data_IF_040619949463
#
_entry.id   IF_040619949463
#
_cell.length_a   1.000
_cell.length_b   1.000
_cell.length_c   1.000
_cell.angle_alpha   90.00
_cell.angle_beta   90.00
_cell.angle_gamma   90.00
#
_symmetry.space_group_name_H-M   'P 1'
#
loop_
_entity.id
_entity.type
_entity.pdbx_description
1 polymer ?
#
# COMPACT_ATOMS: atom_id res chain seq x y z
N UNK A 1 -14.48 3.26 1.44
CA UNK A 1 -14.14 1.73 1.36
C UNK A 1 -15.31 1.16 1.22
N UNK A 2 -15.76 -0.01 0.03
CA UNK A 2 -17.01 -0.22 -0.20
C UNK A 2 -17.04 -1.20 0.67
N UNK A 3 -18.33 -1.86 0.73
CA UNK A 3 -18.58 -2.33 1.57
C UNK A 3 -18.43 -3.91 1.36
N UNK A 4 -18.68 -4.45 -0.01
CA UNK A 4 -17.64 -6.11 -0.08
C UNK A 4 -16.00 -5.81 0.47
N UNK A 5 -15.30 -4.93 0.21
CA UNK A 5 -13.64 -4.65 0.79
C UNK A 5 -13.94 -4.41 2.22
N UNK A 6 -15.24 -3.65 3.41
CA UNK A 6 -14.87 -4.04 4.16
C UNK A 6 -15.33 -5.34 4.84
N UNK A 7 -16.07 -6.10 4.31
CA UNK A 7 -16.70 -7.17 4.76
C UNK A 7 -15.42 -7.87 4.37
N UNK A 8 -14.55 -7.91 3.48
CA UNK A 8 -13.42 -9.00 3.33
C UNK A 8 -12.37 -8.75 4.24
N UNK A 9 -12.34 -6.96 4.86
CA UNK A 9 -11.41 -7.14 5.59
C UNK A 9 -11.99 -7.77 6.69
N UNK A 10 -12.97 -7.95 7.26
CA UNK A 10 -13.87 -8.48 8.54
C UNK A 10 -13.11 -10.05 8.48
N UNK A 11 -13.07 -10.62 7.53
CA UNK A 11 -12.78 -12.29 7.13
C UNK A 11 -11.41 -11.97 7.13
N UNK A 12 -10.62 -11.55 6.76
CA UNK A 12 -8.98 -11.03 6.82
C UNK A 12 -8.43 -10.90 8.50
N UNK A 13 -9.33 -10.22 9.11
CA UNK A 13 -9.17 -10.08 10.56
C UNK A 13 -9.23 -11.75 11.12
N UNK A 14 -10.80 -12.25 10.77
CA UNK A 14 -10.59 -13.65 11.31
C UNK A 14 -9.74 -14.35 11.07
N UNK A 15 -9.18 -14.66 10.07
CA UNK A 15 -8.18 -15.76 9.58
C UNK A 15 -6.49 -15.46 10.11
N UNK A 16 -6.22 -13.92 10.22
CA UNK A 16 -5.24 -13.47 10.18
C UNK A 16 -4.50 -13.01 11.65
N UNK A 17 -5.90 -12.28 12.34
CA UNK A 17 -5.60 -12.49 13.60
C UNK A 17 -6.40 -13.54 14.84
N UNK A 18 -7.84 -13.86 14.18
CA UNK A 18 -8.29 -15.05 15.11
C UNK A 18 -7.62 -15.97 15.11
N UNK A 19 -7.59 -16.51 14.21
CA UNK A 19 -7.12 -18.20 14.00
C UNK A 19 -5.90 -17.96 13.98
N UNK A 20 -5.15 -17.57 13.98
CA UNK A 20 -3.70 -16.86 14.74
C UNK A 20 -3.22 -16.62 15.77
N UNK A 21 -4.28 -16.73 16.63
CA UNK A 21 -4.61 -16.91 18.24
C UNK A 21 -3.63 -15.48 18.38
N UNK A 22 -3.68 -14.30 17.97
CA UNK A 22 -3.15 -12.98 18.53
C UNK A 22 -3.57 -12.54 19.97
N UNK A 23 -4.69 -12.64 20.09
CA UNK A 23 -5.57 -12.12 20.94
C UNK A 23 -5.11 -12.61 22.32
N UNK A 24 -5.09 -14.08 22.30
CA UNK A 24 -4.57 -15.16 23.22
C UNK A 24 -3.37 -14.66 23.69
N UNK A 25 -2.14 -15.03 22.52
CA UNK A 25 -0.62 -14.60 22.85
C UNK A 25 -0.58 -13.20 23.63
N UNK A 26 -1.26 -12.25 23.22
CA UNK A 26 -1.20 -11.19 24.02
C UNK A 26 -1.44 -10.96 25.58
N UNK A 27 -2.56 -11.67 25.43
CA UNK A 27 -3.03 -11.79 27.17
C UNK A 27 -2.19 -12.61 27.62
N UNK A 28 -1.36 -13.87 27.41
CA UNK A 28 -1.14 -14.82 27.45
C UNK A 28 0.47 -14.12 28.28
N UNK A 29 1.12 -12.90 27.39
CA UNK A 29 2.11 -11.67 27.78
C UNK A 29 1.72 -11.40 29.10
N UNK A 30 0.48 -10.67 28.74
CA UNK A 30 0.28 -9.63 29.85
C UNK A 30 -0.03 -10.66 31.23
N UNK A 31 -0.42 -11.55 31.13
CA UNK A 31 -0.82 -12.85 32.32
C UNK A 31 0.63 -12.87 33.02
N UNK A 32 1.71 -13.34 32.23
CA UNK A 32 3.16 -12.92 32.85
C UNK A 32 3.63 -12.50 33.24
N UNK A 33 3.52 -11.07 32.68
CA UNK A 33 3.60 -9.71 33.26
C UNK A 33 3.48 -9.18 34.62
N UNK A 34 1.92 -9.31 34.79
CA UNK A 34 1.05 -8.97 35.84
C UNK A 34 1.80 -9.98 36.68
N UNK A 35 1.61 -11.25 36.62
CA UNK A 35 2.01 -12.28 37.70
C UNK A 35 3.18 -11.66 38.57
N UNK A 36 4.43 -10.71 37.92
CA UNK A 36 5.42 -10.17 38.49
C UNK A 36 5.46 -8.68 39.52
N UNK A 37 3.85 -8.46 38.89
CA UNK A 37 3.46 -6.75 39.38
C UNK A 37 3.18 -7.48 40.85
N UNK A 38 2.07 -8.29 40.88
CA UNK A 38 1.88 -9.27 42.23
C UNK A 38 2.70 -9.41 43.26
N UNK A 39 3.73 -10.06 42.61
CA UNK A 39 4.55 -10.73 43.68
C UNK A 39 5.21 -9.86 44.83
N UNK A 40 4.69 -10.62 45.96
CA UNK A 40 4.67 -10.05 47.16
C UNK A 40 6.47 -10.08 47.25
N UNK A 41 7.36 -8.99 47.96
CA UNK A 41 8.50 -9.27 48.82
C UNK A 41 9.45 -10.66 49.05
N UNK A 42 10.18 -10.73 48.21
CA UNK A 42 11.02 -11.94 48.64
C UNK A 42 10.90 -13.20 47.22
N UNK A 43 9.59 -13.30 46.50
CA UNK A 43 9.05 -14.10 45.61
C UNK A 43 10.03 -14.07 44.41
N UNK A 44 10.85 -14.68 43.62
CA UNK A 44 11.55 -14.79 42.70
C UNK A 44 10.64 -14.10 41.43
N UNK A 45 10.51 -13.47 40.43
CA UNK A 45 10.39 -12.79 38.84
C UNK A 45 10.06 -14.22 38.46
N UNK A 46 8.91 -14.44 37.81
CA UNK A 46 8.78 -15.41 37.15
C UNK A 46 9.00 -14.87 35.50
N UNK A 47 9.92 -15.51 34.58
CA UNK A 47 9.99 -15.33 33.54
C UNK A 47 8.87 -15.89 32.37
N UNK A 48 9.02 -14.39 31.48
CA UNK A 48 7.70 -14.47 30.23
C UNK A 48 8.42 -14.70 28.70
N UNK A 49 9.82 -15.62 29.00
CA UNK A 49 10.01 -15.43 27.57
C UNK A 49 9.71 -15.98 26.34
N UNK A 50 9.19 -17.25 26.83
CA UNK A 50 7.86 -18.20 26.07
C UNK A 50 6.83 -17.66 25.25
N UNK A 51 6.23 -16.88 26.43
CA UNK A 51 4.78 -16.14 26.02
C UNK A 51 5.60 -14.74 24.98
N UNK A 52 6.60 -13.70 25.26
CA UNK A 52 7.00 -13.29 24.39
C UNK A 52 7.21 -13.46 23.13
N UNK A 53 8.01 -14.95 23.08
CA UNK A 53 8.55 -15.34 22.03
C UNK A 53 7.08 -15.81 21.23
N UNK A 54 6.82 -16.61 21.69
CA UNK A 54 4.87 -16.93 21.25
C UNK A 54 4.52 -16.19 20.47
N UNK A 55 4.13 -14.86 21.08
CA UNK A 55 3.55 -13.50 20.53
C UNK A 55 3.94 -13.32 19.05
N UNK A 56 5.66 -12.60 19.50
CA UNK A 56 6.54 -12.07 18.74
C UNK A 56 6.19 -13.28 17.12
N UNK A 57 6.61 -14.50 17.00
CA UNK A 57 6.47 -15.24 16.03
C UNK A 57 5.06 -15.30 15.44
N UNK A 58 3.52 -14.83 16.44
CA UNK A 58 2.44 -14.95 15.62
C UNK A 58 2.21 -13.82 14.87
N UNK A 59 3.22 -12.52 15.53
CA UNK A 59 2.45 -11.45 15.17
C UNK A 59 2.90 -11.24 13.86
N UNK A 60 5.09 -11.66 13.47
CA UNK A 60 5.65 -11.39 12.37
C UNK A 60 5.35 -12.06 11.35
N UNK A 61 4.40 -13.42 11.20
CA UNK A 61 4.15 -13.55 9.97
C UNK A 61 2.57 -12.94 9.51
N UNK A 62 2.04 -11.94 10.03
CA UNK A 62 0.79 -10.97 9.59
C UNK A 62 1.56 -10.52 8.08
N UNK A 63 0.72 -10.53 7.57
CA UNK A 63 1.44 -9.79 6.39
C UNK A 63 -0.18 -9.09 5.91
N UNK A 64 0.35 -7.68 5.89
CA UNK A 64 -0.56 -6.43 5.25
C UNK A 64 -0.93 -5.91 3.95
N UNK A 65 0.49 -7.09 3.07
CA UNK A 65 1.01 -6.27 1.97
C UNK A 65 -0.43 -6.26 0.67
N UNK A 66 -0.98 -7.62 0.82
CA UNK A 66 -2.51 -7.75 0.20
C UNK A 66 -3.35 -6.90 0.38
N UNK A 67 -3.65 -6.10 1.28
CA UNK A 67 -4.98 -5.06 1.66
C UNK A 67 -4.69 -4.07 0.52
N UNK A 68 -5.69 -3.30 0.80
CA UNK A 68 -6.06 -2.25 -0.07
C UNK A 68 -5.65 -0.92 0.82
N UNK A 69 -5.41 0.30 0.34
CA UNK A 69 -4.86 1.44 1.15
C UNK A 69 -6.23 2.06 2.44
N UNK A 70 -7.35 1.50 1.93
CA UNK A 70 -8.60 1.49 2.59
C UNK A 70 -9.06 1.02 3.46
N UNK A 71 -8.62 -0.17 3.66
CA UNK A 71 -8.58 -1.55 4.50
C UNK A 71 -7.21 -0.77 5.28
N UNK A 72 -5.53 -0.97 4.70
CA UNK A 72 -4.84 -0.48 5.91
C UNK A 72 -4.94 0.58 6.46
N UNK A 73 -5.69 1.99 6.00
CA UNK A 73 -6.50 2.58 7.16
C UNK A 73 -7.26 2.34 8.14
N UNK A 74 -8.28 1.90 7.79
CA UNK A 74 -9.56 0.72 8.53
C UNK A 74 -8.84 0.18 9.80
N UNK A 75 -7.25 -0.91 9.56
CA UNK A 75 -6.39 -1.37 10.61
C UNK A 75 -6.37 -0.32 11.81
N UNK A 76 -5.53 0.96 11.13
CA UNK A 76 -5.08 1.78 11.55
C UNK A 76 -6.01 2.73 12.73
N UNK A 77 -7.22 2.76 12.11
CA UNK A 77 -8.29 3.42 13.05
C UNK A 77 -8.76 2.16 14.01
N UNK A 78 -8.76 0.94 13.84
CA UNK A 78 -8.86 0.22 14.74
C UNK A 78 -7.85 -0.57 15.36
N UNK A 79 -6.61 0.35 15.55
CA UNK A 79 -5.81 0.04 16.41
C UNK A 79 -4.87 -1.07 16.35
N UNK A 80 -5.11 -1.91 14.78
CA UNK A 80 -4.63 -2.98 14.64
C UNK A 80 -3.20 -3.31 14.19
N UNK A 81 -2.85 -2.16 13.20
CA UNK A 81 -1.76 -1.80 12.58
C UNK A 81 -0.33 -1.98 13.58
N UNK A 82 -0.28 -0.79 14.98
CA UNK A 82 0.74 -0.81 15.13
C UNK A 82 1.12 -2.07 16.55
N UNK A 83 0.13 -2.93 16.01
CA UNK A 83 0.11 -4.35 17.46
C UNK A 83 0.13 -5.42 16.34
N UNK A 84 0.77 -5.53 15.07
CA UNK A 84 1.21 -6.54 14.16
C UNK A 84 2.03 -6.57 13.70
N UNK A 85 2.67 -7.41 13.02
CA UNK A 85 3.88 -7.07 11.77
C UNK A 85 5.24 -6.65 13.38
N UNK A 86 6.01 -6.15 11.98
CA UNK A 86 7.10 -5.27 12.57
C UNK A 86 6.55 -4.30 13.76
N UNK A 87 6.52 -3.10 13.37
CA UNK A 87 5.52 -2.63 14.39
C UNK A 87 5.63 -2.49 15.51
N UNK A 88 4.54 -3.91 15.80
CA UNK A 88 3.74 -4.47 16.70
C UNK A 88 5.61 -5.23 17.58
N UNK A 89 6.11 -5.76 16.97
CA UNK A 89 7.19 -6.59 17.44
C UNK A 89 8.41 -5.26 17.88
N UNK A 90 7.91 -4.21 17.10
CA UNK A 90 9.05 -2.50 18.14
C UNK A 90 8.29 -1.89 19.41
N UNK A 91 7.30 -2.05 18.78
CA UNK A 91 6.14 -1.71 20.13
C UNK A 91 6.17 -2.55 21.47
N UNK A 92 6.10 -3.90 21.13
CA UNK A 92 6.17 -4.69 22.38
C UNK A 92 8.17 -5.04 23.21
N UNK A 93 9.01 -4.97 22.32
CA UNK A 93 10.02 -4.79 22.58
C UNK A 93 10.73 -3.19 23.62
N UNK A 94 9.90 -2.79 22.83
CA UNK A 94 10.01 -0.95 23.44
C UNK A 94 9.54 -0.58 24.85
N UNK A 95 8.36 -1.32 24.78
CA UNK A 95 7.62 -1.53 26.68
C UNK A 95 7.82 -2.25 27.55
N UNK A 96 8.68 -3.18 26.71
CA UNK A 96 9.24 -4.24 27.51
C UNK A 96 10.80 -3.31 28.30
N UNK A 97 11.49 -2.69 27.28
CA UNK A 97 12.96 -2.28 27.76
C UNK A 97 12.48 -1.06 28.20
N UNK A 98 11.79 -0.69 27.65
CA UNK A 98 12.08 0.83 28.47
C UNK A 98 11.33 1.00 29.82
N UNK A 99 10.39 -0.04 30.43
CA UNK A 99 9.72 -0.47 31.49
C UNK A 99 10.48 -1.23 32.06
N UNK A 100 11.66 -2.09 31.65
CA UNK A 100 12.35 -2.71 32.75
C UNK A 100 12.44 -3.30 33.93
N UNK A 101 12.46 -1.71 34.72
CA UNK A 101 12.40 -1.76 36.09
C UNK A 101 11.27 -1.22 36.72
N UNK A 102 10.10 -1.04 35.99
CA UNK A 102 8.81 -0.31 36.14
C UNK A 102 8.06 -1.91 35.27
N UNK A 103 7.55 -2.77 36.17
CA UNK A 103 6.66 -3.71 35.58
C UNK A 103 5.49 -3.55 35.52
N UNK A 104 4.76 -2.74 36.45
CA UNK A 104 3.47 -2.47 36.79
C UNK A 104 3.21 -0.98 35.29
N UNK A 105 4.27 -0.54 34.94
CA UNK A 105 3.80 0.20 33.97
C UNK A 105 3.44 -0.76 32.45
N UNK A 106 5.01 -1.26 32.47
CA UNK A 106 4.86 -2.84 31.23
C UNK A 106 3.26 -3.26 31.56
N UNK A 107 3.18 -4.10 32.27
CA UNK A 107 1.61 -4.69 32.30
C UNK A 107 0.41 -3.87 32.14
N UNK A 108 0.60 -2.54 32.51
CA UNK A 108 -0.93 -1.27 31.95
C UNK A 108 -0.51 -1.12 30.12
N UNK A 109 0.24 -1.07 29.87
CA UNK A 109 0.67 -0.86 28.36
C UNK A 109 0.16 -2.71 27.69
N UNK A 110 0.77 -3.10 27.86
CA UNK A 110 0.13 -4.59 27.39
C UNK A 110 -1.27 -4.68 27.75
N UNK A 111 -1.76 -4.31 28.91
CA UNK A 111 -3.13 -4.27 29.14
C UNK A 111 -3.92 -3.69 28.03
N UNK A 112 -3.56 -2.26 27.15
CA UNK A 112 -3.97 -1.08 27.03
C UNK A 112 -4.03 -1.73 25.35
N UNK A 113 -2.89 -2.39 24.60
CA UNK A 113 -2.84 -3.31 24.22
C UNK A 113 -4.04 -4.57 23.80
N UNK A 114 -3.87 -5.10 24.26
CA UNK A 114 -4.99 -6.49 24.55
C UNK A 114 -6.39 -5.91 24.66
N UNK A 115 -6.45 -4.77 25.11
CA UNK A 115 -8.22 -4.12 24.97
C UNK A 115 -8.20 -4.02 23.69
N UNK A 116 -7.09 -2.86 22.94
CA UNK A 116 -7.32 -2.40 21.54
C UNK A 116 -7.45 -3.62 20.57
N UNK A 117 -6.53 -4.56 20.68
CA UNK A 117 -7.00 -5.87 19.59
C UNK A 117 -8.51 -6.61 19.87
N UNK A 118 -8.88 -6.39 21.40
CA UNK A 118 -10.59 -7.58 21.28
C UNK A 118 -11.08 -6.34 20.95
N UNK A 119 -11.19 -4.95 21.29
CA UNK A 119 -12.24 -4.09 20.69
C UNK A 119 -12.35 -4.09 19.10
N UNK A 120 -11.34 -4.03 18.64
CA UNK A 120 -10.83 -4.05 16.95
C UNK A 120 -11.72 -5.25 17.09
N UNK A 121 -11.20 -6.67 17.32
CA UNK A 121 -12.14 -7.77 17.04
C UNK A 121 -13.31 -7.55 17.01
N UNK A 122 -14.22 -7.48 18.30
CA UNK A 122 -15.69 -6.97 18.44
C UNK A 122 -16.38 -6.41 17.38
N UNK A 123 -15.59 -4.90 16.75
CA UNK A 123 -16.21 -4.21 16.24
C UNK A 123 -15.81 -4.52 14.49
N UNK A 124 -14.87 -5.77 14.11
CA UNK A 124 -15.03 -6.57 12.83
C UNK A 124 -16.01 -7.43 13.07
N UNK A 125 -16.04 -8.16 14.11
CA UNK A 125 -17.63 -9.25 14.47
C UNK A 125 -19.11 -8.98 13.97
N UNK A 126 -19.12 -7.10 14.55
CA UNK A 126 -19.95 -6.23 14.80
C UNK A 126 -20.88 -5.88 13.05
N UNK A 127 -19.24 -6.09 12.54
CA UNK A 127 -19.43 -5.07 10.60
C UNK A 127 -19.61 -6.57 10.19
N UNK A 128 -19.01 -7.74 9.89
CA UNK A 128 -19.82 -9.15 9.50
C UNK A 128 -21.02 -9.20 9.69
N UNK A 129 -21.01 -9.60 11.13
CA UNK A 129 -22.95 -9.79 11.42
C UNK A 129 -24.04 -8.79 10.75
N UNK A 130 -23.92 -7.82 10.75
CA UNK A 130 -24.20 -6.82 10.28
C UNK A 130 -24.58 -6.51 8.62
N UNK A 131 -23.33 -6.76 7.96
CA UNK A 131 -23.57 -6.92 6.56
C UNK A 131 -23.56 -8.09 5.80
N UNK A 132 -23.16 -9.11 6.49
CA UNK A 132 -23.13 -10.29 5.48
C UNK A 132 -24.26 -10.92 4.95
N UNK A 133 -25.09 -10.58 6.03
CA UNK A 133 -26.51 -11.13 5.47
C UNK A 133 -27.53 -10.00 4.45
N UNK A 134 -27.05 -8.88 4.29
CA UNK A 134 -27.47 -7.72 2.86
C UNK A 134 -26.82 -7.80 1.79
N UNK A 135 -25.64 -8.73 1.73
CA UNK A 135 -24.89 -9.17 0.54
C UNK A 135 -25.81 -10.30 0.05
N UNK A 136 -26.77 -9.96 -1.16
CA UNK A 136 -27.08 -11.14 -1.98
C UNK A 136 -26.15 -11.12 -3.30
N UNK A 137 -25.70 -12.27 -3.20
CA UNK A 137 -25.04 -12.82 -4.46
C UNK A 137 -25.13 -12.44 -5.66
N UNK A 138 -26.15 -11.43 -5.83
CA UNK A 138 -26.23 -10.58 -7.43
C UNK A 138 -26.04 -9.16 -7.50
N UNK A 139 -24.87 -8.78 -6.56
CA UNK A 139 -24.36 -7.81 -6.30
C UNK A 139 -22.58 -8.17 -7.03
N UNK A 140 -22.23 -9.50 -7.16
CA UNK A 140 -21.33 -10.12 -7.65
C UNK A 140 -21.52 -9.90 -9.17
N UNK A 141 -22.48 -9.74 -9.57
CA UNK A 141 -22.71 -9.74 -11.17
C UNK A 141 -22.51 -8.83 -12.24
N UNK A 142 -21.30 -7.60 -11.67
CA UNK A 142 -21.25 -6.85 -12.17
C UNK A 142 -20.02 -6.56 -12.87
N UNK A 143 -19.08 -7.61 -11.78
CA UNK A 143 -17.78 -8.02 -12.25
C UNK A 143 -17.34 -8.57 -13.26
N UNK A 144 -16.66 -8.60 -14.38
CA UNK A 144 -16.88 -9.92 -15.13
C UNK A 144 -16.22 -10.64 -14.37
N UNK A 145 -16.24 -12.23 -14.30
CA UNK A 145 -14.83 -13.08 -13.56
C UNK A 145 -13.60 -12.82 -14.25
N UNK A 146 -12.86 -12.39 -13.29
CA UNK A 146 -11.06 -12.08 -13.89
C UNK A 146 -10.75 -10.74 -14.06
N UNK A 147 -11.72 -9.96 -13.92
CA UNK A 147 -11.83 -8.34 -13.73
C UNK A 147 -10.89 -7.88 -12.19
N UNK A 148 -10.24 -7.42 -12.09
CA UNK A 148 -9.82 -6.15 -11.10
C UNK A 148 -9.66 -4.90 -11.06
N UNK A 149 -10.53 -4.46 -9.98
CA UNK A 149 -10.61 -2.92 -9.80
C UNK A 149 -9.71 -2.41 -9.83
N UNK A 150 -9.07 -1.79 -10.42
CA UNK A 150 -8.11 -0.18 -10.31
C UNK A 150 -8.92 0.82 -9.68
N UNK A 151 -8.46 1.70 -8.62
CA UNK A 151 -9.05 2.24 -7.74
C UNK A 151 -7.88 3.88 -8.10
N UNK A 152 -8.22 4.77 -8.69
CA UNK A 152 -7.76 6.14 -8.59
C UNK A 152 -7.76 7.12 -7.77
N UNK A 153 -7.08 7.56 -7.07
CA UNK A 153 -7.02 8.64 -6.32
C UNK A 153 -6.41 10.21 -6.74
N UNK A 154 -7.48 11.05 -6.57
CA UNK A 154 -6.85 12.14 -7.44
C UNK A 154 -6.73 13.51 -5.99
N UNK A 155 -5.33 13.67 -5.48
CA UNK A 155 -5.13 13.87 -4.42
C UNK A 155 -3.76 14.86 -4.54
N UNK A 156 -3.70 16.02 -3.59
CA UNK A 156 -2.01 16.94 -3.57
C UNK A 156 -2.53 17.53 -5.03
N UNK A 157 -1.32 17.72 -5.70
CA UNK A 157 -1.09 18.32 -6.75
C UNK A 157 -2.09 17.94 -8.07
N UNK A 158 -2.82 16.57 -7.92
CA UNK A 158 -3.69 15.97 -8.91
C UNK A 158 -4.95 16.30 -8.09
N UNK A 159 -5.17 17.21 -7.33
CA UNK A 159 -6.51 16.99 -6.87
C UNK A 159 -7.35 18.21 -7.63
N UNK A 160 -8.93 17.43 -7.73
CA UNK A 160 -9.72 18.47 -8.23
C UNK A 160 -10.43 19.50 -7.49
N UNK A 161 -10.50 20.61 -7.96
CA UNK A 161 -11.22 21.74 -7.33
C UNK A 161 -12.55 21.85 -8.04
N UNK A 162 -12.26 21.65 -9.62
CA UNK A 162 -13.09 22.25 -10.41
C UNK A 162 -13.26 21.51 -11.76
N UNK A 163 -14.32 21.52 -12.62
CA UNK A 163 -14.83 20.90 -13.66
C UNK A 163 -13.70 20.66 -14.61
N UNK A 164 -12.71 22.01 -14.51
CA UNK A 164 -11.86 22.12 -15.57
C UNK A 164 -10.70 20.95 -15.20
N UNK A 165 -10.42 20.97 -13.96
CA UNK A 165 -9.46 19.93 -13.61
C UNK A 165 -10.21 18.49 -13.61
N UNK A 166 -11.40 18.34 -13.73
CA UNK A 166 -12.05 17.14 -13.78
C UNK A 166 -11.59 16.80 -15.64
N UNK A 167 -11.58 17.54 -15.93
CA UNK A 167 -11.62 17.57 -18.19
C UNK A 167 -10.27 17.56 -17.71
N UNK A 168 -9.44 17.41 -17.71
CA UNK A 168 -7.98 18.09 -17.96
C UNK A 168 -7.25 16.05 -17.72
N UNK A 169 -7.77 16.22 -16.34
CA UNK A 169 -7.43 14.70 -15.49
C UNK A 169 -8.35 13.65 -16.21
N UNK A 170 -9.40 13.42 -16.19
CA UNK A 170 -9.99 12.66 -17.50
C UNK A 170 -9.66 12.40 -18.72
N UNK A 171 -8.76 13.69 -19.44
CA UNK A 171 -8.22 13.07 -20.75
C UNK A 171 -6.94 12.67 -20.72
N UNK A 172 -5.91 12.89 -19.56
CA UNK A 172 -4.79 12.36 -19.17
C UNK A 172 -5.27 10.74 -18.80
N UNK A 173 -6.10 10.36 -18.04
CA UNK A 173 -6.78 8.78 -18.07
C UNK A 173 -7.19 8.30 -18.67
N UNK A 174 -7.37 8.95 -20.04
CA UNK A 174 -8.16 8.36 -21.22
C UNK A 174 -6.51 8.37 -21.82
N UNK A 175 -6.06 8.89 -22.25
CA UNK A 175 -4.27 8.52 -22.90
C UNK A 175 -3.75 7.63 -22.25
N UNK A 176 -3.86 7.57 -21.16
CA UNK A 176 -3.11 6.63 -19.81
C UNK A 176 -4.02 5.17 -20.82
N UNK A 177 -5.05 5.13 -20.21
CA UNK A 177 -5.96 3.92 -20.39
C UNK A 177 -5.98 3.19 -21.84
N UNK A 178 -6.19 3.98 -22.67
CA UNK A 178 -5.92 4.02 -24.27
C UNK A 178 -4.65 3.54 -24.40
N UNK A 179 -3.22 3.58 -23.78
CA UNK A 179 -2.27 3.33 -24.46
C UNK A 179 -1.60 1.57 -23.75
N UNK A 180 -2.51 1.83 -22.50
CA UNK A 180 -2.07 0.36 -21.77
C UNK A 180 -3.02 -0.55 -22.55
N UNK A 181 -4.43 -0.32 -23.02
CA UNK A 181 -5.43 -1.32 -23.60
C UNK A 181 -4.50 -1.55 -25.17
N UNK A 182 -4.42 -0.40 -25.69
CA UNK A 182 -4.23 -0.85 -27.03
C UNK A 182 -2.60 -1.44 -27.17
N UNK A 183 -1.71 -1.61 -25.93
CA UNK A 183 -0.82 -2.29 -26.09
C UNK A 183 -1.11 -4.11 -25.48
N UNK A 184 -2.30 -4.01 -25.41
CA UNK A 184 -3.04 -5.56 -24.66
C UNK A 184 -4.36 -5.86 -25.96
N UNK A 185 -3.74 -4.99 -27.61
CA UNK A 185 -4.49 -5.45 -28.48
C UNK A 185 -6.10 -5.11 -27.96
N UNK A 186 -6.44 -4.50 -26.67
CA UNK A 186 -7.52 -4.11 -26.37
C UNK A 186 -7.95 -2.71 -26.78
N UNK A 187 -9.38 -2.26 -27.05
CA UNK A 187 -9.92 -1.19 -26.95
C UNK A 187 -9.69 0.13 -26.06
N UNK A 188 -9.73 1.42 -25.92
CA UNK A 188 -10.08 2.15 -24.11
C UNK A 188 -11.39 2.03 -23.54
N UNK A 189 -12.52 1.57 -24.59
CA UNK A 189 -13.59 1.15 -24.05
C UNK A 189 -13.60 -0.14 -22.82
N UNK A 190 -12.90 -1.41 -23.37
CA UNK A 190 -12.55 -1.92 -22.30
C UNK A 190 -12.36 -1.66 -21.04
N UNK A 191 -11.80 -0.43 -20.35
CA UNK A 191 -11.51 0.25 -19.17
C UNK A 191 -12.88 0.90 -18.78
N UNK A 192 -14.17 0.35 -18.13
CA UNK A 192 -14.97 0.77 -17.21
C UNK A 192 -15.01 1.44 -16.39
N UNK A 193 -15.79 2.46 -16.44
CA UNK A 193 -15.76 3.30 -14.86
C UNK A 193 -17.11 2.21 -14.02
N UNK A 194 -16.65 1.78 -13.51
CA UNK A 194 -17.33 1.22 -12.39
C UNK A 194 -18.02 1.98 -11.00
N UNK A 195 -17.48 3.04 -10.52
CA UNK A 195 -17.56 3.85 -9.69
C UNK A 195 -16.64 5.15 -9.68
N UNK A 196 -17.56 6.40 -8.83
CA UNK A 196 -17.18 7.51 -8.40
C UNK A 196 -17.57 7.81 -6.98
N UNK A 197 -16.46 8.22 -6.03
CA UNK A 197 -16.75 7.88 -4.52
C UNK A 197 -16.27 9.60 -3.83
N UNK A 198 -16.80 10.29 -2.93
CA UNK A 198 -16.63 12.30 -3.11
C UNK A 198 -15.17 12.17 -1.64
N UNK A 199 -13.87 12.55 -1.89
CA UNK A 199 -13.41 13.00 -0.93
C UNK A 199 -11.82 13.61 -1.37
N UNK A 200 -11.32 13.78 -2.25
CA UNK A 200 -10.92 13.76 -3.70
C UNK A 200 -11.80 12.89 -4.38
N UNK A 201 -11.70 13.37 -5.83
CA UNK A 201 -12.54 12.12 -6.64
C UNK A 201 -11.65 11.15 -6.75
N UNK A 202 -12.08 9.76 -6.59
CA UNK A 202 -11.84 8.77 -6.89
C UNK A 202 -12.48 7.95 -8.01
N UNK A 203 -11.59 7.33 -8.68
CA UNK A 203 -12.45 6.67 -10.05
C UNK A 203 -12.29 5.10 -10.05
N UNK A 204 -13.21 4.66 -9.60
CA UNK A 204 -13.21 2.99 -9.60
C UNK A 204 -13.24 1.99 -11.48
N UNK A 205 -12.42 1.96 -11.79
CA UNK A 205 -12.20 1.38 -13.35
C UNK A 205 -12.22 -0.51 -13.29
N UNK A 206 -12.91 -0.73 -13.93
CA UNK A 206 -13.10 -2.76 -13.81
C UNK A 206 -11.78 -3.06 -15.05
N UNK A 207 -10.89 -3.68 -15.16
CA UNK A 207 -9.94 -3.73 -16.46
C UNK A 207 -9.46 -5.14 -15.62
N UNK A 208 -8.94 -5.96 -17.14
CA UNK A 208 -8.76 -7.27 -17.00
C UNK A 208 -6.85 -7.28 -16.54
N UNK A 209 -6.95 -8.73 -15.47
CA UNK A 209 -5.31 -8.64 -15.30
C UNK A 209 -4.51 -8.27 -15.90
N UNK A 210 -4.38 -8.49 -16.84
CA UNK A 210 -3.30 -8.31 -17.76
C UNK A 210 -2.95 -6.45 -17.88
N UNK A 211 -3.63 -5.42 -18.02
CA UNK A 211 -3.92 -4.49 -18.33
C UNK A 211 -3.93 -3.91 -16.58
N UNK A 212 -4.25 -4.36 -15.75
CA UNK A 212 -3.93 -3.75 -14.50
C UNK A 212 -2.37 -4.35 -13.79
N UNK A 213 -1.95 -5.53 -14.35
CA UNK A 213 -0.29 -6.10 -14.18
C UNK A 213 0.44 -4.85 -14.97
N UNK A 214 0.21 -4.46 -16.04
CA UNK A 214 0.95 -3.36 -16.87
C UNK A 214 1.12 -2.31 -15.97
N UNK A 215 -0.32 -1.56 -15.83
CA UNK A 215 -0.25 -0.12 -15.11
C UNK A 215 0.29 -0.34 -13.97
N UNK A 216 0.52 -1.39 -12.61
CA UNK A 216 1.39 -1.62 -11.96
C UNK A 216 2.76 -1.62 -12.32
N UNK A 217 3.06 -2.31 -13.27
CA UNK A 217 4.71 -2.66 -13.67
C UNK A 217 5.14 -1.18 -14.06
N UNK A 218 4.51 0.03 -15.18
CA UNK A 218 4.42 1.08 -14.84
C UNK A 218 4.58 1.68 -13.37
N UNK A 219 3.68 1.90 -12.94
CA UNK A 219 3.86 2.68 -11.25
C UNK A 219 5.08 2.44 -10.69
N UNK A 220 5.20 1.26 -10.78
CA UNK A 220 6.24 0.42 -9.60
C UNK A 220 7.44 1.30 -10.09
N UNK A 221 7.79 1.30 -11.78
CA UNK A 221 9.39 1.83 -12.15
C UNK A 221 8.79 2.99 -12.50
N UNK A 222 8.03 4.13 -12.23
CA UNK A 222 8.05 5.04 -12.31
C UNK A 222 8.56 5.39 -10.96
N UNK A 223 8.32 4.80 -9.57
CA UNK A 223 8.65 5.44 -8.45
C UNK A 223 10.03 5.07 -8.09
N UNK A 224 10.21 3.81 -8.28
CA UNK A 224 11.92 4.04 -8.60
C UNK A 224 12.46 4.76 -8.81
N UNK A 225 12.07 5.22 -10.96
CA UNK A 225 13.05 6.66 -10.83
C UNK A 225 12.82 7.55 -9.93
N UNK A 226 11.18 7.94 -9.42
CA UNK A 226 11.29 9.04 -8.62
C UNK A 226 12.25 8.73 -7.31
N UNK A 227 12.39 7.79 -6.73
CA UNK A 227 13.12 7.54 -5.29
C UNK A 227 14.32 7.78 -5.59
N UNK A 228 15.30 7.67 -6.44
CA UNK A 228 16.42 7.68 -7.37
C UNK A 228 16.68 9.10 -7.51
N UNK A 229 15.80 10.22 -8.17
CA UNK A 229 15.38 11.46 -8.68
C UNK A 229 15.80 12.27 -6.91
N UNK A 230 14.81 12.04 -6.20
CA UNK A 230 15.03 12.45 -4.76
C UNK A 230 15.83 12.18 -4.02
N UNK A 231 16.63 10.89 -4.04
CA UNK A 231 17.79 10.19 -3.30
C UNK A 231 19.03 11.45 -4.14
N UNK A 232 19.17 11.77 -5.48
CA UNK A 232 19.98 12.35 -5.93
C UNK A 232 19.75 13.85 -5.34
N UNK A 233 18.73 14.32 -4.88
CA UNK A 233 17.85 15.74 -4.62
C UNK A 233 18.73 15.84 -3.00
N UNK A 234 17.93 15.30 -2.09
CA UNK A 234 18.77 14.93 -0.92
C UNK A 234 20.18 15.16 -0.93
N UNK A 235 20.71 14.17 -1.52
CA UNK A 235 22.03 14.25 -1.68
C UNK A 235 22.59 16.02 -2.08
N UNK A 236 22.21 16.29 -2.56
CA UNK A 236 22.01 17.70 -3.42
C UNK A 236 22.27 18.84 -2.57
N UNK A 237 21.11 18.79 -1.38
CA UNK A 237 20.67 19.27 -0.04
C UNK A 237 22.16 19.12 0.95
N UNK A 238 21.87 17.66 0.94
CA UNK A 238 23.17 17.38 2.11
C UNK A 238 24.43 18.69 1.87
N UNK A 239 24.97 18.32 0.25
CA UNK A 239 26.53 19.00 0.26
C UNK A 239 26.12 20.71 0.23
N UNK A 240 25.42 20.84 -0.07
CA UNK A 240 24.61 22.75 0.60
C UNK A 240 25.02 22.75 2.11
N UNK A 241 24.45 21.69 2.56
CA UNK A 241 24.22 22.20 4.19
C UNK A 241 25.28 21.88 4.53
N UNK A 242 26.89 21.28 4.04
CA UNK A 242 28.10 21.55 4.34
C UNK A 242 29.34 22.61 4.08
N UNK A 243 28.09 23.41 3.18
CA UNK A 243 28.86 25.17 2.71
C UNK A 243 29.91 25.02 1.98
N UNK A 244 30.40 23.96 0.80
CA UNK A 244 31.36 23.68 0.03
C UNK A 244 31.19 24.93 -1.29
N UNK A 245 32.19 25.06 -1.34
CA UNK A 245 32.18 26.35 -2.50
C UNK A 245 32.01 25.62 -3.61
N UNK A 246 31.44 24.94 -4.11
CA UNK A 246 30.93 24.31 -5.18
C UNK A 246 29.97 24.18 -6.28
N UNK A 247 29.84 25.33 -6.47
CA UNK A 247 28.42 25.92 -7.49
C UNK A 247 28.34 24.74 -8.66
N UNK A 248 29.80 24.40 -8.94
CA UNK A 248 28.98 23.15 -10.03
C UNK A 248 28.61 21.75 -9.43
N UNK A 249 29.33 21.36 -8.60
CA UNK A 249 28.76 20.17 -8.39
C UNK A 249 27.35 20.08 -7.86
N UNK A 250 26.77 21.26 -7.58
CA UNK A 250 25.40 21.54 -7.35
C UNK A 250 24.54 21.35 -8.96
N UNK A 251 24.99 22.19 -9.76
CA UNK A 251 24.27 22.04 -11.19
C UNK A 251 24.48 20.78 -11.87
N UNK A 252 26.13 20.12 -11.63
CA UNK A 252 25.66 18.96 -12.27
C UNK A 252 24.95 17.47 -11.99
N UNK A 253 24.94 18.14 -10.36
CA UNK A 253 24.15 16.71 -9.69
C UNK A 253 22.28 16.83 -10.15
N UNK A 254 22.14 18.37 -10.00
CA UNK A 254 20.95 18.78 -10.26
C UNK A 254 20.49 18.17 -11.65
N UNK A 255 21.53 18.49 -12.70
CA UNK A 255 20.68 18.18 -14.38
C UNK A 255 20.90 16.63 -14.30
N UNK A 256 22.21 15.79 -13.79
CA UNK A 256 22.17 14.29 -13.48
C UNK A 256 20.59 13.97 -12.79
N UNK A 257 19.80 14.32 -11.84
CA UNK A 257 18.67 14.18 -11.79
C UNK A 257 17.54 14.06 -13.09
N UNK A 258 17.41 15.28 -13.35
CA UNK A 258 16.61 15.75 -14.58
C UNK A 258 16.94 14.56 -15.77
N UNK A 259 18.28 14.05 -16.12
CA UNK A 259 18.69 13.02 -17.10
C UNK A 259 18.48 11.76 -16.99
N UNK A 260 18.65 11.33 -15.22
CA UNK A 260 17.65 10.24 -14.63
C UNK A 260 16.29 9.90 -14.95
N UNK A 261 15.67 10.61 -15.13
CA UNK A 261 14.16 10.96 -15.25
C UNK A 261 13.66 10.82 -16.91
N UNK A 262 14.65 11.17 -17.54
CA UNK A 262 14.83 11.21 -18.96
C UNK A 262 15.13 9.55 -19.81
N UNK A 263 16.22 9.20 -18.76
CA UNK A 263 16.33 8.26 -18.86
C UNK A 263 15.55 7.13 -18.41
N UNK A 264 15.14 6.57 -17.21
CA UNK A 264 14.23 6.07 -16.71
C UNK A 264 13.10 5.90 -17.97
N UNK A 265 12.26 7.09 -17.94
CA UNK A 265 10.98 6.87 -18.67
C UNK A 265 11.09 6.22 -20.34
N UNK A 266 12.43 6.55 -21.03
CA UNK A 266 12.94 5.61 -21.97
C UNK A 266 13.13 4.18 -21.53
N UNK A 267 13.63 3.50 -20.71
CA UNK A 267 14.02 2.65 -20.16
C UNK A 267 12.41 1.86 -19.67
N UNK A 268 11.52 2.32 -18.98
CA UNK A 268 10.45 1.52 -19.06
C UNK A 268 9.90 1.58 -19.80
N UNK A 269 9.80 2.26 -20.79
CA UNK A 269 8.84 2.32 -22.04
C UNK A 269 9.36 1.26 -22.74
N UNK A 270 11.08 0.98 -22.86
CA UNK A 270 11.38 -0.53 -23.71
C UNK A 270 11.03 -1.68 -22.94
N UNK A 271 11.20 -1.39 -21.65
CA UNK A 271 11.04 -2.75 -20.68
C UNK A 271 9.61 -3.24 -20.81
N UNK A 272 8.98 -2.36 -21.21
CA UNK A 272 7.17 -2.44 -21.21
C UNK A 272 6.76 -3.77 -22.32
N UNK A 273 7.18 -2.30 -23.13
CA UNK A 273 7.63 -2.97 -25.05
C UNK A 273 8.26 -4.11 -25.35
N UNK A 274 9.25 -4.72 -24.50
CA UNK A 274 9.78 -5.80 -25.04
C UNK A 274 8.96 -6.95 -23.91
N UNK A 275 8.07 -7.14 -22.41
CA UNK A 275 7.43 -7.55 -22.09
C UNK A 275 6.35 -7.95 -22.99
N UNK A 276 5.54 -7.18 -23.29
CA UNK A 276 4.24 -7.09 -24.13
C UNK A 276 4.58 -7.64 -25.81
N UNK A 277 5.58 -8.21 -26.35
CA UNK A 277 6.10 -8.29 -27.51
C UNK A 277 5.57 -7.41 -28.28
N UNK A 278 5.43 -6.29 -28.24
CA UNK A 278 5.59 -5.03 -29.09
C UNK A 278 6.68 -4.63 -29.84
N UNK A 279 6.81 -4.76 -31.45
CA UNK A 279 7.27 -4.88 -32.21
C UNK A 279 7.69 -3.11 -32.38
N UNK A 280 9.20 -3.01 -31.99
CA UNK A 280 9.58 -1.52 -31.67
C UNK A 280 9.62 -0.57 -33.13
N UNK A 281 9.56 -1.61 -34.44
CA UNK A 281 10.00 -1.58 -36.08
C UNK A 281 8.49 -1.17 -36.54
N UNK A 282 7.41 -2.27 -35.95
CA UNK A 282 6.55 -2.53 -36.68
C UNK A 282 5.14 -1.78 -36.22
N UNK A 283 4.79 -2.03 -34.60
CA UNK A 283 4.25 -1.17 -33.95
C UNK A 283 4.11 0.08 -33.59
N UNK A 284 4.92 0.89 -34.74
CA UNK A 284 5.59 2.57 -34.10
C UNK A 284 3.98 3.54 -33.66
N UNK A 285 2.79 3.32 -33.92
CA UNK A 285 1.78 3.81 -32.95
C UNK A 285 1.16 3.31 -31.60
N UNK A 286 1.82 1.88 -31.19
CA UNK A 286 1.40 1.61 -30.21
C UNK A 286 2.49 1.94 -29.40
N UNK A 287 3.72 1.98 -29.53
CA UNK A 287 4.70 1.85 -28.98
C UNK A 287 4.60 3.71 -28.31
N UNK A 288 4.26 4.29 -29.65
CA UNK A 288 3.96 6.19 -29.63
C UNK A 288 2.94 6.39 -28.38
N UNK A 289 1.89 6.07 -28.49
CA UNK A 289 0.60 5.50 -27.12
C UNK A 289 0.99 5.54 -25.98
N UNK A 290 1.88 4.24 -26.08
CA UNK A 290 2.17 3.40 -24.78
C UNK A 290 3.37 4.05 -24.12
N UNK A 291 3.88 5.12 -24.54
CA UNK A 291 4.98 5.77 -24.11
C UNK A 291 4.33 7.23 -23.66
N UNK A 292 3.47 7.53 -24.26
CA UNK A 292 2.52 8.94 -23.68
C UNK A 292 2.01 8.67 -22.54
N UNK A 293 1.35 7.53 -22.46
CA UNK A 293 0.84 6.55 -21.27
C UNK A 293 1.50 6.69 -20.23
N UNK A 294 2.84 5.98 -19.86
CA UNK A 294 3.82 5.75 -19.09
C UNK A 294 4.34 7.14 -18.52
N UNK A 295 4.57 8.34 -19.56
CA UNK A 295 4.51 9.43 -19.34
C UNK A 295 3.51 9.58 -18.39
N UNK A 296 2.41 10.20 -18.58
CA UNK A 296 1.38 10.30 -17.99
C UNK A 296 0.98 10.04 -16.61
N UNK A 297 1.23 8.28 -16.26
CA UNK A 297 1.07 7.76 -15.21
C UNK A 297 1.99 8.30 -14.10
N UNK A 298 3.65 8.26 -14.71
CA UNK A 298 4.67 8.93 -13.99
C UNK A 298 4.48 10.10 -13.51
N UNK A 299 3.69 10.88 -14.66
CA UNK A 299 3.44 12.81 -13.87
C UNK A 299 2.45 12.87 -13.10
N UNK A 300 1.26 11.79 -13.45
CA UNK A 300 0.26 11.39 -12.28
C UNK A 300 0.70 11.22 -10.91
N UNK A 301 1.68 10.31 -10.49
CA UNK A 301 2.82 9.21 -9.37
C UNK A 301 3.49 10.54 -8.52
N UNK A 302 4.17 11.45 -9.63
CA UNK A 302 5.24 12.12 -8.91
C UNK A 302 4.17 13.53 -8.75
N UNK A 303 3.02 13.72 -8.99
CA UNK A 303 2.12 14.52 -8.29
C UNK A 303 1.52 14.47 -7.36
N UNK A 304 1.42 13.48 -6.55
CA UNK A 304 0.75 12.33 -5.50
C UNK A 304 -0.60 11.98 -5.78
N UNK A 305 -0.89 11.36 -6.84
CA UNK A 305 -1.88 11.01 -7.19
C UNK A 305 -1.56 9.44 -7.20
N UNK A 306 -2.81 8.77 -5.96
CA UNK A 306 -2.35 7.33 -5.85
C UNK A 306 -3.12 5.99 -6.83
N UNK A 307 -2.43 5.13 -7.68
CA UNK A 307 -3.43 3.85 -7.91
C UNK A 307 -3.43 2.61 -6.73
N UNK A 308 -4.34 2.33 -6.67
CA UNK A 308 -5.01 0.91 -5.87
C UNK A 308 -5.70 -0.21 -6.39
N UNK A 309 -5.39 -1.55 -6.31
CA UNK A 309 -6.00 -2.61 -7.20
C UNK A 309 -6.68 -3.73 -6.17
N UNK A 310 -7.91 -3.42 -6.11
CA UNK A 310 -8.85 -4.69 -5.57
C UNK A 310 -9.48 -5.76 -6.35
N UNK A 311 -9.44 -7.07 -5.40
CA UNK A 311 -9.91 -8.69 -6.59
C UNK A 311 -10.59 -9.12 -5.36
N UNK A 312 -11.99 -9.55 -5.68
CA UNK A 312 -12.61 -10.33 -5.15
C UNK A 312 -11.68 -11.46 -4.85
N UNK A 313 -11.15 -12.11 -5.50
CA UNK A 313 -10.79 -13.63 -5.73
C UNK A 313 -8.80 -13.08 -4.62
N UNK A 314 -9.06 -12.99 -3.64
CA UNK A 314 -8.12 -13.72 -2.87
C UNK A 314 -7.14 -14.72 -2.95
N UNK A 315 -7.67 -15.89 -3.53
CA UNK A 315 -7.09 -17.08 -3.31
C UNK A 315 -6.69 -17.28 -5.14
N UNK A 316 -6.81 -16.48 -6.12
CA UNK A 316 -6.55 -16.50 -7.65
C UNK A 316 -5.50 -17.16 -7.80
N UNK A 317 -5.39 -18.52 -8.62
CA UNK A 317 -4.00 -18.93 -8.89
C UNK A 317 -3.44 -18.59 -9.83
N UNK A 318 -3.83 -17.38 -10.68
CA UNK A 318 -3.74 -16.96 -11.77
C UNK A 318 -2.49 -15.73 -11.79
N UNK A 319 -1.52 -16.03 -12.78
CA UNK A 319 -0.28 -16.09 -12.81
C UNK A 319 -0.31 -14.15 -12.94
N UNK A 320 -0.81 -13.29 -13.47
CA UNK A 320 -0.93 -11.80 -13.74
C UNK A 320 -1.44 -11.41 -12.15
N UNK A 321 -2.37 -11.84 -11.35
CA UNK A 321 -3.02 -11.71 -10.30
C UNK A 321 -2.12 -11.65 -9.43
N UNK A 322 -1.29 -12.65 -9.45
CA UNK A 322 0.13 -12.73 -8.19
C UNK A 322 1.04 -11.87 -8.71
N UNK A 323 0.92 -11.24 -9.98
CA UNK A 323 2.38 -10.58 -9.99
C UNK A 323 1.85 -9.04 -9.84
N UNK A 324 0.67 -9.05 -9.95
CA UNK A 324 -0.15 -7.44 -9.87
C UNK A 324 0.03 -6.96 -8.26
N UNK A 325 -0.46 -8.02 -7.23
CA UNK A 325 -0.39 -8.07 -5.89
C UNK A 325 1.42 -7.61 -5.07
N UNK A 326 2.49 -8.24 -5.78
CA UNK A 326 3.84 -8.24 -5.32
C UNK A 326 4.14 -6.84 -6.23
N UNK A 327 3.65 -6.48 -6.81
CA UNK A 327 3.83 -5.21 -7.92
C UNK A 327 3.50 -3.98 -6.81
N UNK A 328 2.26 -4.12 -6.45
CA UNK A 328 1.18 -3.71 -5.61
C UNK A 328 1.77 -3.62 -4.27
N UNK A 329 3.00 -4.37 -3.38
CA UNK A 329 3.29 -4.29 -2.13
C UNK A 329 4.33 -3.35 -2.27
N UNK A 330 5.05 -3.45 -3.45
CA UNK A 330 5.84 -2.65 -3.35
C UNK A 330 6.14 -1.04 -4.14
N UNK A 331 5.30 -1.09 -4.57
CA UNK A 331 4.50 0.42 -5.01
C UNK A 331 4.36 0.84 -3.80
N UNK A 332 3.22 0.33 -2.64
CA UNK A 332 3.20 1.03 -1.13
C UNK A 332 4.35 1.24 -0.88
N UNK A 333 5.10 0.52 -0.71
CA UNK A 333 6.98 0.56 -0.03
C UNK A 333 7.16 1.75 -0.29
N UNK A 334 7.27 1.88 -1.99
CA UNK A 334 8.06 2.73 -2.06
C UNK A 334 7.51 4.76 -2.19
N UNK A 335 6.30 4.61 -2.05
CA UNK A 335 5.38 5.92 -2.20
C UNK A 335 5.62 6.23 -0.76
N UNK A 336 5.69 4.87 0.59
CA UNK A 336 5.81 5.34 1.73
C UNK A 336 7.26 6.34 1.82
N UNK A 337 8.21 5.34 1.08
CA UNK A 337 9.61 5.98 1.49
C UNK A 337 9.96 6.92 0.63
N UNK A 338 9.08 7.23 -0.43
CA UNK A 338 9.20 8.69 -1.21
C UNK A 338 8.57 9.94 -0.54
N UNK A 339 7.34 10.28 0.40
CA UNK A 339 7.12 10.75 1.22
C UNK A 339 7.88 10.78 2.08
N UNK A 340 8.54 10.19 2.94
CA UNK A 340 8.98 10.49 4.12
C UNK A 340 10.58 10.98 3.36
N UNK A 341 11.12 10.96 1.91
CA UNK A 341 11.85 11.68 1.42
C UNK A 341 11.24 13.55 1.25
N UNK A 342 10.28 13.93 0.66
CA UNK A 342 9.91 15.10 0.71
C UNK A 342 9.57 15.52 1.80
N UNK A 343 8.83 15.04 3.07
CA UNK A 343 9.41 15.67 3.92
C UNK A 343 10.09 16.33 5.04
N UNK A 344 11.19 15.53 4.43
CA UNK A 344 12.71 15.92 5.16
C UNK A 344 13.37 16.79 4.03
N UNK A 345 12.98 17.42 2.92
CA UNK A 345 13.73 18.49 1.95
C UNK A 345 12.94 19.64 2.29
#
# INVERSE_FOLDING_TARGET
>A
MQISELLQLSFWIDENIKTTQIPQKYKALQTGIQQNVNIRNNQPKQPFETQKKALIDAIKVVDTSGLTYQQENMLTHLNITQNIGNEGIERIEGILYKNALDVATAAAEMSKITQEINAAIQKSDQIKTAIDPLMTTQDEDELEKGSVVMRVHFQNEVGMDNVTDFKQLGNSWWEIGRGIAMAHGSAPEDIKVVGASKGSIVIELAVVAAIATTASAIILSALKVADRVLTIRKKVEEIKSLKLNNQKLEIDLAKEADKEKKEGLEKITKEISAKLNIELNGDGEKVKVLEKSVKNLIDFVEKGGEVDFFTDDENSEDPETKVLKKNFDEIKKLEKRVLMLESKT
#
